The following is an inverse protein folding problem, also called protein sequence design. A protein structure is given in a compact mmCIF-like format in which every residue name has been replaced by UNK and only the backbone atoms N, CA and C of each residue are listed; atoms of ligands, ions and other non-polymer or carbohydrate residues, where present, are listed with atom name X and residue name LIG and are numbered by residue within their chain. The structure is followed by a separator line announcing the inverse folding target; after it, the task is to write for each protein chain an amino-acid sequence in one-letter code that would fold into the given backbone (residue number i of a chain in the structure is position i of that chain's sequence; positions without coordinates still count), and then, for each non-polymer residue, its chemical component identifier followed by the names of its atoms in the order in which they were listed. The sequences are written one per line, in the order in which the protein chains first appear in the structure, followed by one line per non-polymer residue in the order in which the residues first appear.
data_IF_513139976347
#
_entry.id   IF_513139976347
#
_cell.length_a   1.000
_cell.length_b   1.000
_cell.length_c   1.000
_cell.angle_alpha   90.00
_cell.angle_beta   90.00
_cell.angle_gamma   90.00
#
_symmetry.space_group_name_H-M   'P 1'
#
loop_
_entity.id
_entity.type
_entity.pdbx_description
1 polymer ?
#
# COMPACT_ATOMS: atom_id res chain seq x y z
N UNK A 1 -25.74 37.19 34.46
CA UNK A 1 -25.59 37.22 32.41
C UNK A 1 -24.61 36.72 32.31
N UNK A 2 -23.45 37.53 32.50
CA UNK A 2 -21.62 37.57 32.31
C UNK A 2 -21.37 36.27 31.94
N UNK A 3 -21.86 35.18 33.04
CA UNK A 3 -21.12 34.60 32.82
C UNK A 3 -21.59 33.28 31.56
N UNK A 4 -22.84 33.15 30.99
CA UNK A 4 -23.50 33.17 30.24
C UNK A 4 -22.87 33.39 28.59
N UNK A 5 -22.38 34.33 28.30
CA UNK A 5 -21.82 35.08 27.52
C UNK A 5 -20.57 34.38 27.28
N UNK A 6 -19.71 34.45 27.93
CA UNK A 6 -18.83 33.96 28.37
C UNK A 6 -18.36 32.34 28.04
N UNK A 7 -19.23 31.62 28.57
CA UNK A 7 -19.58 29.92 28.23
C UNK A 7 -19.70 30.28 26.86
N UNK A 8 -20.59 30.98 25.92
CA UNK A 8 -21.19 30.45 24.54
C UNK A 8 -19.84 31.08 23.90
N UNK A 9 -18.80 32.57 24.13
CA UNK A 9 -17.94 32.41 23.37
C UNK A 9 -16.66 31.54 23.41
N UNK A 10 -16.35 30.83 24.86
CA UNK A 10 -15.95 30.06 25.18
C UNK A 10 -15.69 28.62 24.06
N UNK A 11 -17.42 27.96 23.88
CA UNK A 11 -17.97 27.44 23.20
C UNK A 11 -17.58 27.73 21.56
N UNK A 12 -17.64 28.54 20.92
CA UNK A 12 -17.40 29.01 19.85
C UNK A 12 -15.72 28.84 19.06
N UNK A 13 -15.50 29.81 20.47
CA UNK A 13 -13.77 29.43 20.39
C UNK A 13 -13.08 28.10 19.93
N UNK A 14 -13.40 26.99 20.45
CA UNK A 14 -13.39 25.73 20.61
C UNK A 14 -13.89 25.23 18.62
N UNK A 15 -14.66 25.50 18.16
CA UNK A 15 -15.24 25.20 17.56
C UNK A 15 -14.22 26.05 15.75
N UNK A 16 -13.72 27.16 16.06
CA UNK A 16 -12.82 27.74 15.02
C UNK A 16 -11.39 27.04 15.32
N UNK A 17 -11.06 26.55 16.11
CA UNK A 17 -9.47 26.05 16.13
C UNK A 17 -9.46 24.56 15.50
N UNK A 18 -10.60 23.91 14.90
CA UNK A 18 -10.76 22.74 14.21
C UNK A 18 -9.86 22.89 12.96
N UNK A 19 -8.55 22.25 13.06
CA UNK A 19 -7.64 22.13 11.73
C UNK A 19 -8.15 21.15 11.14
N UNK A 20 -9.15 20.63 10.47
CA UNK A 20 -9.49 20.12 9.21
C UNK A 20 -7.47 19.55 8.74
N UNK A 21 -6.85 18.10 9.17
CA UNK A 21 -5.64 17.79 7.98
C UNK A 21 -6.43 17.22 6.67
N UNK A 22 -6.12 17.47 5.34
CA UNK A 22 -6.61 16.92 4.51
C UNK A 22 -5.34 15.40 4.27
N UNK A 23 -6.10 14.31 4.12
CA UNK A 23 -5.99 13.31 4.56
C UNK A 23 -4.42 13.34 2.34
N UNK A 24 -3.28 13.34 2.49
CA UNK A 24 -2.43 13.42 1.39
C UNK A 24 -2.41 11.92 1.16
N UNK A 25 -2.86 11.90 -0.15
CA UNK A 25 -2.93 10.63 -1.15
C UNK A 25 -1.95 10.91 -2.15
N UNK A 26 -0.84 10.23 -2.13
CA UNK A 26 0.10 10.93 -2.85
C UNK A 26 -0.30 9.87 -4.32
N UNK A 27 -0.62 10.85 -5.35
CA UNK A 27 -0.84 10.21 -7.29
C UNK A 27 0.66 9.69 -7.74
N UNK A 28 0.79 8.09 -7.44
CA UNK A 28 1.47 7.20 -7.55
C UNK A 28 1.33 6.68 -9.19
N UNK A 29 1.65 7.30 -10.15
CA UNK A 29 1.40 7.04 -11.64
C UNK A 29 2.40 5.89 -11.95
N UNK A 30 1.62 4.50 -12.16
CA UNK A 30 2.69 3.34 -12.76
C UNK A 30 2.36 2.80 -11.39
N UNK A 31 2.20 2.20 -10.99
CA UNK A 31 2.47 1.53 -9.59
C UNK A 31 1.34 0.27 -10.01
N UNK A 32 0.42 0.87 -10.57
CA UNK A 32 -0.63 -0.53 -10.60
C UNK A 32 -0.43 -1.92 -11.12
N UNK A 33 -0.43 -2.87 -10.57
CA UNK A 33 -0.50 -3.99 -11.30
C UNK A 33 0.79 -4.57 -11.59
N UNK A 34 2.01 -3.87 -11.26
CA UNK A 34 3.16 -4.29 -11.29
C UNK A 34 3.90 -6.31 -11.60
N UNK A 35 4.55 -6.26 -12.18
CA UNK A 35 4.64 -7.86 -11.69
C UNK A 35 5.53 -8.00 -10.75
N UNK A 36 4.96 -8.55 -9.52
CA UNK A 36 6.20 -9.63 -8.08
C UNK A 36 6.41 -11.01 -8.77
N UNK A 37 8.15 -10.52 -8.40
CA UNK A 37 8.62 -12.25 -8.46
C UNK A 37 8.89 -12.19 -6.37
N UNK A 38 8.51 -13.68 -6.59
CA UNK A 38 8.95 -14.09 -4.56
C UNK A 38 9.54 -15.29 -4.86
N UNK A 39 10.61 -16.12 -4.20
CA UNK A 39 10.87 -17.04 -4.47
C UNK A 39 12.14 -17.47 -4.33
N UNK A 40 12.35 -18.56 -3.78
CA UNK A 40 14.14 -19.01 -3.02
C UNK A 40 14.45 -19.93 -4.00
N UNK A 41 15.91 -19.94 -4.53
CA UNK A 41 17.03 -20.01 -4.63
C UNK A 41 17.50 -21.09 -4.23
N UNK A 42 17.32 -22.18 -4.23
CA UNK A 42 18.00 -23.44 -3.26
C UNK A 42 19.23 -24.14 -3.94
N UNK A 43 20.51 -24.85 -3.68
CA UNK A 43 21.22 -25.27 -4.21
C UNK A 43 20.69 -27.14 -4.91
N UNK A 44 19.72 -27.15 -3.88
CA UNK A 44 18.77 -28.25 -4.90
C UNK A 44 18.19 -28.09 -5.70
N UNK A 45 18.09 -28.28 -6.72
CA UNK A 45 17.09 -27.67 -7.81
C UNK A 45 15.05 -28.16 -7.69
N UNK A 46 15.61 -29.27 -7.16
CA UNK A 46 14.04 -30.06 -6.56
C UNK A 46 13.37 -29.23 -5.94
N UNK A 47 13.86 -28.19 -4.77
CA UNK A 47 13.17 -27.23 -3.90
C UNK A 47 13.17 -25.78 -4.29
N UNK A 48 13.04 -25.56 -5.73
CA UNK A 48 12.73 -24.34 -6.34
C UNK A 48 11.04 -23.94 -6.50
N UNK A 49 11.08 -23.11 -5.21
CA UNK A 49 9.36 -22.58 -5.56
C UNK A 49 9.77 -20.95 -5.86
N UNK A 50 9.16 -20.42 -7.11
CA UNK A 50 8.84 -19.20 -7.89
C UNK A 50 7.14 -18.78 -7.67
N UNK A 51 6.71 -17.65 -7.33
CA UNK A 51 5.48 -17.00 -7.34
C UNK A 51 5.50 -15.75 -7.60
N UNK A 52 4.83 -15.85 -9.04
CA UNK A 52 4.75 -14.72 -9.76
C UNK A 52 3.33 -14.23 -9.62
N UNK A 53 2.85 -12.73 -8.98
CA UNK A 53 1.78 -12.49 -8.46
C UNK A 53 1.79 -10.56 -9.09
N UNK A 54 0.44 -10.28 -9.39
CA UNK A 54 0.44 -8.52 -9.72
C UNK A 54 0.30 -7.88 -8.39
N UNK A 55 1.06 -6.62 -7.98
CA UNK A 55 0.73 -5.35 -7.12
C UNK A 55 -0.59 -5.10 -7.12
N UNK A 56 -1.28 -4.73 -6.08
CA UNK A 56 -2.61 -4.60 -5.76
C UNK A 56 -2.05 -3.17 -4.84
N UNK A 57 -3.69 -2.64 -5.08
CA UNK A 57 -4.06 -0.97 -4.41
C UNK A 57 -3.89 -1.47 -2.64
N UNK A 58 -3.13 -0.56 -1.81
CA UNK A 58 -2.86 -0.40 -0.18
C UNK A 58 -3.91 -0.60 -0.02
N UNK A 59 -4.77 0.11 -0.16
CA UNK A 59 -6.28 0.26 0.43
C UNK A 59 -7.34 -0.58 0.10
N UNK A 60 -7.28 -1.68 -1.32
CA UNK A 60 -7.87 -2.61 -1.74
C UNK A 60 -7.83 -3.53 -2.27
N UNK A 61 -6.47 -4.41 -1.33
CA UNK A 61 -5.64 -5.45 -1.74
C UNK A 61 -6.18 -6.54 -2.34
N UNK A 62 -6.27 -6.82 -3.34
CA UNK A 62 -6.81 -7.89 -4.19
C UNK A 62 -5.96 -9.15 -4.61
N UNK A 63 -5.74 -10.22 -4.55
CA UNK A 63 -4.85 -11.42 -4.87
C UNK A 63 -5.16 -11.55 -6.18
N UNK A 64 -3.65 -11.62 -7.14
CA UNK A 64 -3.74 -11.54 -8.97
C UNK A 64 -2.40 -12.33 -8.89
N UNK A 65 -2.87 -13.65 -9.28
CA UNK A 65 -1.47 -14.49 -9.38
C UNK A 65 -1.37 -14.44 -10.77
N UNK A 66 -0.18 -14.58 -11.41
CA UNK A 66 -0.09 -14.77 -13.14
C UNK A 66 -0.23 -15.80 -13.43
N UNK A 67 -0.67 -16.31 -14.54
CA UNK A 67 -1.06 -17.13 -15.06
C UNK A 67 -0.29 -17.45 -16.40
N UNK A 68 -0.17 -18.52 -17.05
CA UNK A 68 0.68 -18.61 -18.20
C UNK A 68 2.14 -18.57 -18.52
N UNK A 69 2.69 -18.03 -17.31
CA UNK A 69 3.83 -17.20 -17.93
C UNK A 69 5.07 -18.43 -17.78
N UNK A 70 6.37 -18.46 -18.50
CA UNK A 70 7.36 -19.14 -18.66
C UNK A 70 8.47 -18.44 -17.45
N UNK A 71 8.91 -18.96 -17.06
CA UNK A 71 10.35 -19.16 -15.81
C UNK A 71 11.46 -19.62 -16.38
N UNK A 72 12.31 -18.80 -16.64
CA UNK A 72 14.08 -19.29 -16.52
C UNK A 72 14.63 -18.98 -15.97
N UNK A 73 15.74 -19.32 -15.33
CA UNK A 73 16.93 -19.55 -14.31
C UNK A 73 17.25 -19.73 -15.39
N UNK A 74 18.75 -18.86 -15.09
CA UNK A 74 19.98 -18.43 -15.67
C UNK A 74 21.16 -18.63 -14.36
N UNK A 75 21.93 -19.45 -14.37
CA UNK A 75 23.39 -18.72 -13.52
C UNK A 75 24.20 -18.90 -14.36
N UNK A 76 25.15 -18.26 -13.46
CA UNK A 76 26.64 -17.37 -14.84
C UNK A 76 27.43 -19.25 -14.56
N UNK A 77 27.24 -19.73 -14.29
CA UNK A 77 28.33 -21.45 -13.77
C UNK A 77 28.38 -21.76 -15.32
N UNK A 78 27.08 -21.98 -15.67
CA UNK A 78 27.33 -22.79 -17.25
C UNK A 78 26.63 -24.32 -16.97
#
# INVERSE_FOLDING_TARGET
MQNRKLNIFLLISIFLFQACIDKFEPELDGYDQLLVIDGGVFDNPAQITIKLSYSSDVYKPTFSPAAGASVIITDNEG
#
